data_IF_901765098680
#
_entry.id   IF_901765098680
#
_cell.length_a   1.000
_cell.length_b   1.000
_cell.length_c   1.000
_cell.angle_alpha   90.00
_cell.angle_beta   90.00
_cell.angle_gamma   90.00
#
_symmetry.space_group_name_H-M   'P 1'
#
loop_
_entity.id
_entity.type
_entity.pdbx_description
1 polymer ?
#
# COMPACT_ATOMS: atom_id res chain seq x y z
N UNK A 1 4.61 9.91 50.17
CA UNK A 1 4.89 10.44 48.86
C UNK A 1 6.54 10.27 48.77
N UNK A 2 6.73 9.26 48.07
CA UNK A 2 8.11 9.37 47.53
C UNK A 2 8.60 9.07 46.08
N UNK A 3 8.70 10.14 45.42
CA UNK A 3 9.23 10.06 44.38
C UNK A 3 10.67 9.92 44.11
N UNK A 4 10.50 8.26 43.22
CA UNK A 4 11.75 7.70 43.18
C UNK A 4 11.83 7.83 41.22
N UNK A 5 12.67 8.33 40.65
CA UNK A 5 13.31 8.26 39.72
C UNK A 5 13.60 7.06 38.94
N UNK A 6 13.58 6.82 37.44
CA UNK A 6 14.08 6.46 37.05
C UNK A 6 13.85 6.62 35.12
N UNK A 7 14.74 7.65 34.96
CA UNK A 7 15.72 7.71 32.91
C UNK A 7 17.22 8.07 32.96
N UNK A 8 17.55 7.55 32.26
CA UNK A 8 17.52 7.57 30.60
C UNK A 8 18.04 6.32 30.24
N UNK A 9 17.18 5.53 29.13
CA UNK A 9 18.10 4.62 27.93
C UNK A 9 16.83 4.25 26.90
N UNK A 10 16.36 4.90 26.39
CA UNK A 10 15.98 4.34 25.31
C UNK A 10 15.98 5.15 23.81
N UNK A 11 17.29 5.46 23.56
CA UNK A 11 18.33 6.06 22.91
C UNK A 11 17.32 5.91 21.23
N UNK A 12 16.91 7.17 21.22
CA UNK A 12 16.14 7.63 19.67
C UNK A 12 17.32 6.85 18.66
N UNK A 13 16.23 5.96 18.48
CA UNK A 13 16.81 5.25 17.07
C UNK A 13 16.49 6.61 15.90
N UNK A 14 17.53 6.43 14.91
CA UNK A 14 17.05 7.36 13.96
C UNK A 14 15.91 6.87 13.41
N UNK A 15 15.44 7.66 12.66
CA UNK A 15 14.23 7.18 11.52
C UNK A 15 15.33 6.60 10.78
N UNK A 16 14.74 5.63 10.37
CA UNK A 16 15.51 4.53 9.29
C UNK A 16 14.97 5.71 8.01
N UNK A 17 15.84 5.68 6.95
CA UNK A 17 15.74 6.37 5.65
C UNK A 17 14.72 5.48 5.41
N UNK A 18 13.38 5.79 4.68
CA UNK A 18 12.67 4.70 4.29
C UNK A 18 13.26 5.30 2.58
N UNK A 19 14.24 4.82 2.04
CA UNK A 19 14.38 4.30 1.08
C UNK A 19 13.44 3.87 0.04
N UNK A 20 13.67 4.67 -0.67
CA UNK A 20 12.04 4.53 -2.31
C UNK A 20 12.96 3.20 -2.45
N UNK A 21 11.63 2.16 -1.83
CA UNK A 21 12.30 0.68 -2.64
C UNK A 21 11.47 0.71 -3.76
N UNK A 22 12.54 0.26 -4.70
CA UNK A 22 12.33 0.58 -6.18
C UNK A 22 11.07 -0.01 -6.60
N UNK A 23 10.17 0.95 -6.93
CA UNK A 23 8.66 0.49 -7.39
C UNK A 23 9.06 -1.00 -8.25
N UNK A 24 8.41 -2.03 -7.01
CA UNK A 24 8.29 -3.23 -7.70
C UNK A 24 7.05 -3.36 -8.90
N UNK A 25 7.79 -3.55 -9.78
CA UNK A 25 6.70 -3.06 -11.33
C UNK A 25 6.43 -5.17 -11.23
N UNK A 26 5.17 -5.30 -10.04
CA UNK A 26 4.67 -6.50 -10.07
C UNK A 26 3.42 -6.13 -11.53
N UNK A 27 4.13 -6.00 -12.74
CA UNK A 27 3.40 -6.79 -13.75
C UNK A 27 3.42 -8.12 -13.92
N UNK A 28 2.68 -8.87 -12.99
CA UNK A 28 2.71 -10.21 -12.81
C UNK A 28 1.67 -10.29 -11.93
N UNK A 29 1.61 -12.01 -11.95
CA UNK A 29 0.50 -12.85 -11.62
C UNK A 29 -0.42 -12.35 -10.27
N UNK A 30 0.63 -11.91 -9.77
CA UNK A 30 0.17 -11.26 -8.54
C UNK A 30 -0.74 -10.43 -8.38
N UNK A 31 -0.28 -9.26 -9.28
CA UNK A 31 -1.27 -8.11 -9.34
C UNK A 31 -2.63 -8.68 -9.93
N UNK A 32 -2.72 -9.37 -11.29
CA UNK A 32 -3.51 -10.07 -11.17
C UNK A 32 -4.70 -10.76 -10.51
N UNK A 33 -3.70 -11.85 -9.48
CA UNK A 33 -4.56 -12.45 -8.41
C UNK A 33 -5.27 -11.31 -7.62
N UNK A 34 -4.17 -10.52 -7.03
CA UNK A 34 -5.10 -9.16 -6.23
C UNK A 34 -6.27 -8.67 -6.55
N UNK A 35 -6.48 -8.53 -8.00
CA UNK A 35 -7.57 -7.58 -8.72
C UNK A 35 -8.87 -8.56 -8.66
N UNK A 36 -8.72 -10.12 -8.73
CA UNK A 36 -9.52 -11.22 -8.82
C UNK A 36 -10.27 -11.33 -7.37
N UNK A 37 -9.12 -11.60 -6.52
CA UNK A 37 -9.47 -11.65 -5.21
C UNK A 37 -10.28 -10.05 -4.54
N UNK A 38 -10.14 -8.83 -5.24
CA UNK A 38 -10.35 -7.91 -4.58
C UNK A 38 -11.90 -7.99 -5.46
N UNK A 39 -12.27 -8.11 -6.57
CA UNK A 39 -13.40 -8.43 -7.19
C UNK A 39 -14.38 -9.91 -6.23
N UNK A 40 -13.82 -10.48 -5.72
CA UNK A 40 -14.77 -11.42 -5.19
C UNK A 40 -15.14 -11.31 -3.78
N UNK A 41 -14.06 -10.29 -3.28
CA UNK A 41 -14.51 -9.67 -1.94
C UNK A 41 -15.62 -8.68 -2.16
N UNK A 42 -15.54 -7.98 -3.17
CA UNK A 42 -16.43 -7.03 -3.38
C UNK A 42 -17.92 -7.37 -3.75
N UNK A 43 -18.45 -8.47 -3.93
CA UNK A 43 -19.52 -9.57 -4.16
C UNK A 43 -19.76 -9.79 -2.49
N UNK A 44 -18.90 -10.02 -2.09
CA UNK A 44 -19.28 -10.74 -0.55
C UNK A 44 -19.84 -9.88 0.63
N UNK A 45 -18.85 -8.24 0.19
CA UNK A 45 -19.18 -6.93 1.42
C UNK A 45 -20.51 -6.57 0.87
N UNK A 46 -21.09 -6.98 -0.70
CA UNK A 46 -22.97 -6.56 -1.47
C UNK A 46 -23.40 -7.68 -0.72
N UNK A 47 -23.20 -8.53 -0.77
CA UNK A 47 -24.16 -10.32 0.03
C UNK A 47 -24.27 -9.62 1.66
N UNK A 48 -23.37 -8.98 2.10
CA UNK A 48 -23.65 -8.72 3.96
C UNK A 48 -24.40 -7.06 3.97
N UNK A 49 -24.56 -6.67 2.82
CA UNK A 49 -24.78 -4.84 2.48
C UNK A 49 -24.11 -4.04 3.26
N UNK A 50 -22.38 -4.27 2.97
CA UNK A 50 -21.67 -3.34 3.07
C UNK A 50 -21.36 -2.92 1.57
N UNK A 51 -21.75 -1.27 1.39
CA UNK A 51 -22.08 -1.15 -0.31
C UNK A 51 -20.77 -0.50 0.09
N UNK A 52 -20.37 0.27 0.99
CA UNK A 52 -18.99 1.08 1.33
C UNK A 52 -17.43 0.50 0.80
N UNK A 53 -17.65 -0.66 1.81
CA UNK A 53 -16.53 -1.54 1.49
C UNK A 53 -16.32 -2.45 -0.29
N UNK A 54 -17.52 -2.58 -0.61
CA UNK A 54 -17.55 -3.40 -1.69
C UNK A 54 -17.28 -2.50 -2.48
N UNK A 55 -17.66 -0.69 -2.45
CA UNK A 55 -17.20 0.20 -3.74
C UNK A 55 -15.56 0.32 -3.65
N UNK A 56 -15.15 0.22 -2.54
CA UNK A 56 -13.25 0.46 -2.58
C UNK A 56 -12.99 -1.09 -2.70
N UNK A 57 -13.30 -2.27 -2.54
CA UNK A 57 -12.72 -3.19 -3.50
C UNK A 57 -13.00 -3.49 -4.67
N UNK A 58 -14.16 -2.51 -5.56
CA UNK A 58 -13.89 -2.93 -6.63
C UNK A 58 -13.01 -1.97 -7.23
N UNK A 59 -13.01 -0.84 -6.60
CA UNK A 59 -11.60 0.50 -6.75
C UNK A 59 -10.40 -0.21 -7.00
N UNK A 60 -10.30 -1.03 -5.87
CA UNK A 60 -8.97 -1.99 -5.96
C UNK A 60 -9.00 -2.73 -7.03
N UNK A 61 -9.58 -3.58 -7.34
CA UNK A 61 -9.88 -4.51 -8.78
C UNK A 61 -9.93 -3.71 -9.92
N UNK A 62 -9.99 -2.86 -10.08
CA UNK A 62 -10.40 -1.51 -10.95
C UNK A 62 -8.64 -1.07 -11.48
N UNK A 63 -7.89 -0.78 -10.06
CA UNK A 63 -6.54 -0.58 -10.25
C UNK A 63 -5.38 -1.22 -10.51
N UNK A 64 -5.90 -2.51 -10.29
CA UNK A 64 -5.33 -3.58 -10.62
C UNK A 64 -5.12 -4.18 -12.02
N UNK A 65 -6.23 -4.07 -12.56
CA UNK A 65 -6.34 -3.92 -14.27
C UNK A 65 -5.92 -3.09 -15.06
N UNK A 66 -5.55 -1.61 -14.16
CA UNK A 66 -5.15 -0.60 -15.03
C UNK A 66 -3.68 -0.57 -15.44
N UNK A 67 -3.50 -0.47 -16.81
CA UNK A 67 -1.78 -0.44 -17.22
C UNK A 67 -0.91 0.46 -16.16
N UNK A 68 0.15 0.15 -15.45
CA UNK A 68 0.91 0.76 -15.23
C UNK A 68 2.14 1.43 -15.98
N UNK A 69 1.69 2.89 -16.16
CA UNK A 69 2.29 3.86 -17.06
C UNK A 69 3.38 4.38 -16.43
N UNK A 70 4.63 3.28 -16.43
CA UNK A 70 5.62 3.45 -15.43
C UNK A 70 6.29 5.32 -16.36
N UNK A 71 5.85 6.50 -15.33
CA UNK A 71 6.27 7.89 -15.55
C UNK A 71 7.74 7.40 -15.51
N UNK A 72 8.69 7.22 -16.89
CA UNK A 72 10.17 7.45 -16.62
C UNK A 72 10.72 9.26 -16.90
N UNK A 73 9.87 9.69 -16.56
CA UNK A 73 9.86 11.41 -15.79
C UNK A 73 11.16 11.38 -15.34
N UNK A 74 11.81 10.23 -14.62
CA UNK A 74 12.63 11.01 -14.32
C UNK A 74 14.53 10.40 -14.07
N UNK A 75 14.55 10.60 -15.63
CA UNK A 75 15.70 9.18 -16.00
C UNK A 75 16.39 11.01 -17.38
N UNK A 76 15.71 12.03 -17.61
CA UNK A 76 16.15 12.93 -18.59
C UNK A 76 16.02 14.40 -18.13
N UNK A 77 17.07 14.78 -16.89
CA UNK A 77 17.41 15.53 -16.72
C UNK A 77 19.03 15.39 -16.64
N UNK A 78 19.83 15.33 -17.80
CA UNK A 78 21.02 16.00 -18.32
C UNK A 78 21.07 17.42 -18.80
N UNK A 79 22.02 18.07 -18.40
CA UNK A 79 23.28 18.11 -18.81
C UNK A 79 24.54 17.88 -17.48
#
# INVERSE_FOLDING_TARGET
MSDQSLSPAAAATPPRAIEPQGVVACAGPVREYVGDLAAELAQMARGVGDDALATALEAAANLAVRPMSRSIALARRRP
#
